data_IF_821658925492
#
_entry.id   IF_821658925492
#
_cell.length_a   1.000
_cell.length_b   1.000
_cell.length_c   1.000
_cell.angle_alpha   90.00
_cell.angle_beta   90.00
_cell.angle_gamma   90.00
#
_symmetry.space_group_name_H-M   'P 1'
#
loop_
_entity.id
_entity.type
_entity.pdbx_description
1 polymer ?
#
# COMPACT_ATOMS: atom_id res chain seq x y z
N UNK A 1 4.88 16.64 39.05
CA UNK A 1 4.23 16.70 38.21
C UNK A 1 4.32 17.34 36.87
N UNK A 2 4.75 16.65 35.86
CA UNK A 2 5.22 17.05 34.87
C UNK A 2 4.44 17.20 34.03
N UNK A 3 3.34 18.21 33.07
CA UNK A 3 2.77 17.86 32.28
C UNK A 3 3.44 18.45 31.46
N UNK A 4 3.85 17.31 30.69
CA UNK A 4 4.24 17.74 29.33
C UNK A 4 3.09 17.97 28.37
N UNK A 5 3.68 18.99 27.43
CA UNK A 5 2.39 19.31 26.44
C UNK A 5 2.40 18.08 25.43
N UNK A 6 1.63 17.47 25.19
CA UNK A 6 2.07 16.38 24.28
C UNK A 6 1.36 17.41 23.13
N UNK A 7 3.02 17.46 21.97
CA UNK A 7 2.90 18.31 21.03
C UNK A 7 2.08 17.28 19.77
N UNK A 8 0.91 18.00 19.42
CA UNK A 8 -0.06 17.04 19.28
C UNK A 8 0.30 15.97 18.23
N UNK A 9 -0.06 14.97 18.73
CA UNK A 9 0.46 13.26 18.22
C UNK A 9 -0.92 13.02 17.38
N UNK A 10 -1.05 12.32 16.23
CA UNK A 10 -2.26 11.42 15.20
C UNK A 10 -2.75 10.67 16.52
N UNK A 11 -4.06 11.08 16.32
CA UNK A 11 -5.27 10.40 17.31
C UNK A 11 -5.44 9.03 16.87
N UNK A 12 -6.63 10.02 15.72
CA UNK A 12 -7.42 8.79 15.04
C UNK A 12 -7.16 8.71 13.32
N UNK A 13 -7.39 7.60 12.68
CA UNK A 13 -6.78 7.87 11.48
C UNK A 13 -7.63 6.62 10.75
N UNK A 14 -8.59 7.06 9.56
CA UNK A 14 -9.01 5.77 8.31
C UNK A 14 -8.09 5.49 7.19
N UNK A 15 -7.94 4.34 7.36
CA UNK A 15 -6.93 3.57 6.46
C UNK A 15 -8.39 2.99 5.71
N UNK A 16 -8.85 3.11 4.54
CA UNK A 16 -9.27 2.17 3.00
C UNK A 16 -8.32 1.15 2.48
N UNK A 17 -8.39 0.29 2.19
CA UNK A 17 -7.39 -0.82 1.87
C UNK A 17 -6.77 -1.06 3.42
N UNK A 18 -7.54 -1.21 4.37
CA UNK A 18 -6.78 -1.52 5.52
C UNK A 18 -5.94 -3.13 5.78
N UNK A 19 -6.89 -4.16 4.87
CA UNK A 19 -6.04 -5.50 4.50
C UNK A 19 -5.24 -5.62 3.33
N UNK A 20 -5.20 -4.59 2.55
CA UNK A 20 -3.90 -5.00 1.43
C UNK A 20 -2.62 -4.54 1.63
N UNK A 21 -1.89 -4.85 0.76
CA UNK A 21 -0.11 -5.24 1.59
C UNK A 21 0.32 -3.80 2.45
N UNK A 22 -0.12 -3.17 1.45
CA UNK A 22 0.62 -1.46 2.06
C UNK A 22 -0.37 -0.74 3.73
N UNK A 23 -1.58 -1.40 3.42
CA UNK A 23 -2.55 -0.91 4.21
C UNK A 23 -2.58 -1.87 5.63
N UNK A 24 -2.27 -3.40 5.52
CA UNK A 24 -1.89 -4.33 6.74
C UNK A 24 -0.77 -3.67 7.23
N UNK A 25 0.25 -2.92 6.85
CA UNK A 25 1.58 -2.81 7.15
C UNK A 25 1.40 -1.41 7.82
N UNK A 26 0.56 -0.23 7.28
CA UNK A 26 0.47 0.75 7.80
C UNK A 26 -0.64 0.69 9.19
N UNK A 27 -1.66 0.05 8.99
CA UNK A 27 -2.39 -0.37 10.29
C UNK A 27 -1.42 -0.81 11.36
N UNK A 28 -0.52 -1.80 11.09
CA UNK A 28 0.43 -2.15 12.40
C UNK A 28 1.08 -1.44 12.95
N UNK A 29 1.75 -0.24 11.85
CA UNK A 29 2.37 0.85 12.30
C UNK A 29 1.89 1.75 13.05
N UNK A 30 0.88 2.26 12.79
CA UNK A 30 0.08 3.71 13.17
C UNK A 30 -0.65 2.78 14.81
N UNK A 31 -0.97 1.48 14.96
CA UNK A 31 -1.19 0.68 16.16
C UNK A 31 -0.12 0.56 17.50
N UNK A 32 0.95 0.44 16.55
CA UNK A 32 2.13 0.12 17.55
C UNK A 32 2.72 1.58 17.79
N UNK A 33 2.00 2.73 17.57
CA UNK A 33 2.00 4.10 17.72
C UNK A 33 1.30 4.62 18.63
N UNK A 34 0.08 4.12 19.12
CA UNK A 34 -0.77 4.43 20.08
C UNK A 34 -2.03 5.04 19.18
N UNK A 35 -2.10 5.16 18.27
CA UNK A 35 -3.22 5.95 17.23
C UNK A 35 -4.31 4.59 17.33
N UNK A 36 -5.74 5.27 17.13
CA UNK A 36 -6.83 4.59 16.78
C UNK A 36 -7.05 4.63 15.54
N UNK A 37 -7.28 3.06 14.67
CA UNK A 37 -7.57 3.01 13.17
C UNK A 37 -8.57 2.45 13.36
N UNK A 38 -9.40 2.91 12.05
CA UNK A 38 -10.67 2.62 11.90
C UNK A 38 -10.24 2.20 10.19
N UNK A 39 -10.45 0.81 9.72
CA UNK A 39 -10.18 0.40 8.81
C UNK A 39 -11.62 -0.24 7.79
N UNK A 40 -11.48 0.29 6.68
CA UNK A 40 -12.46 0.18 5.67
C UNK A 40 -11.78 -0.98 4.41
N UNK A 41 -12.50 -1.93 4.15
CA UNK A 41 -11.78 -2.79 3.09
C UNK A 41 -12.76 -3.02 2.16
N UNK A 42 -12.30 -3.37 0.76
CA UNK A 42 -12.90 -3.92 -0.41
C UNK A 42 -12.81 -5.22 -0.44
N UNK A 43 -14.27 -5.76 0.43
CA UNK A 43 -14.37 -7.42 0.31
C UNK A 43 -14.39 -7.96 -1.39
N UNK A 44 -13.84 -9.06 -1.91
CA UNK A 44 -13.54 -9.57 -2.80
C UNK A 44 -15.06 -10.67 -2.70
N UNK A 45 -16.55 -10.24 -3.47
CA UNK A 45 -17.17 -10.52 -4.36
C UNK A 45 -18.15 -10.87 -3.39
N UNK A 46 -17.82 -12.12 -2.37
CA UNK A 46 -18.61 -13.28 -1.98
C UNK A 46 -17.84 -13.36 -0.47
N UNK A 47 -16.49 -13.44 -0.65
CA UNK A 47 -15.90 -14.38 0.30
C UNK A 47 -14.53 -13.67 0.70
N UNK A 48 -14.08 -13.13 2.39
CA UNK A 48 -12.74 -12.47 2.68
C UNK A 48 -11.82 -13.69 2.00
N UNK A 49 -10.96 -13.58 1.28
CA UNK A 49 -9.91 -14.02 1.12
C UNK A 49 -9.14 -14.96 2.28
N UNK A 50 -8.42 -16.20 2.79
CA UNK A 50 -7.67 -16.87 3.57
C UNK A 50 -6.92 -16.33 4.18
N UNK A 51 -6.01 -15.46 3.65
CA UNK A 51 -4.80 -14.01 3.66
C UNK A 51 -5.37 -12.94 4.19
N UNK A 52 -6.77 -12.56 3.86
CA UNK A 52 -7.38 -11.57 4.37
C UNK A 52 -7.93 -11.66 5.75
N UNK A 53 -8.44 -13.00 6.00
CA UNK A 53 -8.93 -13.87 7.05
C UNK A 53 -7.80 -13.59 8.26
N UNK A 54 -6.53 -14.26 8.08
CA UNK A 54 -5.76 -14.43 8.82
C UNK A 54 -5.03 -13.18 9.18
N UNK A 55 -4.98 -12.39 8.63
CA UNK A 55 -4.46 -10.22 8.53
C UNK A 55 -5.21 -10.33 9.84
N UNK A 56 -6.48 -10.41 9.52
CA UNK A 56 -7.68 -9.40 10.45
C UNK A 56 -7.96 -10.41 11.61
N UNK A 57 -7.14 -11.70 11.75
CA UNK A 57 -7.34 -12.73 13.06
C UNK A 57 -6.10 -11.80 13.73
N UNK A 58 -5.09 -11.46 13.34
CA UNK A 58 -3.30 -11.18 14.16
C UNK A 58 -4.00 -9.51 14.77
N UNK A 59 -4.86 -8.70 13.76
CA UNK A 59 -4.95 -7.39 14.64
C UNK A 59 -6.18 -7.30 15.24
N UNK A 60 -7.22 -7.52 14.78
CA UNK A 60 -8.48 -7.70 14.83
C UNK A 60 -9.04 -7.27 16.44
N UNK A 61 -8.51 -8.45 17.52
CA UNK A 61 -8.63 -8.15 18.45
C UNK A 61 -8.06 -6.95 19.33
N UNK A 62 -7.27 -5.92 18.65
CA UNK A 62 -6.54 -4.73 19.38
C UNK A 62 -7.45 -3.96 19.44
N UNK A 63 -7.54 -3.29 20.85
CA UNK A 63 -8.62 -2.45 20.98
C UNK A 63 -7.95 -1.07 20.41
N UNK A 64 -7.26 -0.69 19.65
CA UNK A 64 -7.03 0.33 18.88
C UNK A 64 -7.44 0.06 17.30
N UNK A 65 -8.01 -1.03 16.64
CA UNK A 65 -8.81 -0.84 15.95
C UNK A 65 -10.39 -1.50 15.58
N UNK A 66 -10.31 -0.75 14.67
CA UNK A 66 -12.48 -1.06 14.69
C UNK A 66 -11.91 -1.51 12.83
N UNK A 67 -12.75 -2.59 12.56
CA UNK A 67 -12.91 -2.70 11.20
C UNK A 67 -14.60 -3.07 10.65
N UNK A 68 -14.82 -2.67 9.03
CA UNK A 68 -15.79 -2.59 8.66
C UNK A 68 -15.12 -2.85 7.38
N UNK A 69 -16.42 -3.84 6.81
CA UNK A 69 -16.62 -3.80 4.89
C UNK A 69 -17.32 -2.65 4.79
N UNK A 70 -16.21 -2.47 3.56
CA UNK A 70 -16.94 -0.98 2.40
C UNK A 70 -18.07 -1.15 2.31
N UNK A 71 -18.97 -1.96 2.40
CA UNK A 71 -20.08 -2.54 1.92
C UNK A 71 -21.49 -2.17 2.69
N UNK A 72 -20.64 -2.03 4.35
CA UNK A 72 -21.43 -2.02 5.50
C UNK A 72 -21.90 -0.73 5.52
N UNK A 73 -23.33 -0.56 5.52
CA UNK A 73 -23.95 0.97 5.34
C UNK A 73 -23.63 1.84 6.68
N UNK A 74 -23.93 0.71 7.89
CA UNK A 74 -23.56 0.70 9.56
C UNK A 74 -22.17 1.67 9.85
N UNK A 75 -21.00 0.22 9.14
CA UNK A 75 -19.42 0.86 9.28
C UNK A 75 -19.59 2.41 8.46
N UNK A 76 -20.29 2.54 7.36
CA UNK A 76 -19.73 3.66 6.46
C UNK A 76 -20.28 5.07 7.75
N UNK A 77 -21.70 4.72 8.54
CA UNK A 77 -22.09 5.78 9.56
C UNK A 77 -21.43 6.09 10.20
N UNK A 78 -20.70 4.77 11.09
CA UNK A 78 -19.93 5.03 12.30
C UNK A 78 -18.68 6.13 11.65
N UNK A 79 -18.42 5.78 10.68
CA UNK A 79 -16.68 6.47 10.01
C UNK A 79 -17.25 7.49 9.81
N UNK A 80 -18.28 8.40 9.07
CA UNK A 80 -18.89 9.82 8.62
C UNK A 80 -19.35 10.51 10.17
N UNK A 81 -19.19 10.22 11.18
CA UNK A 81 -19.74 10.53 12.36
C UNK A 81 -18.78 10.85 13.06
N UNK A 82 -17.57 10.30 12.99
CA UNK A 82 -15.69 10.36 13.73
C UNK A 82 -15.00 11.59 13.10
N UNK A 83 -13.87 12.05 13.98
CA UNK A 83 -13.39 13.12 13.17
C UNK A 83 -11.87 12.06 13.19
N UNK A 84 -11.05 12.38 12.06
CA UNK A 84 -10.14 11.97 11.59
C UNK A 84 -8.78 12.74 11.16
N UNK A 85 -7.62 12.47 11.81
CA UNK A 85 -6.38 13.59 11.69
C UNK A 85 -6.05 13.38 10.44
N UNK A 86 -5.56 11.87 9.91
CA UNK A 86 -5.50 11.71 8.62
C UNK A 86 -5.82 10.42 7.60
N UNK A 87 -6.55 10.52 6.55
CA UNK A 87 -7.05 9.42 5.85
C UNK A 87 -6.23 8.86 4.99
N UNK A 88 -5.82 7.70 4.79
CA UNK A 88 -5.32 6.69 3.95
C UNK A 88 -5.90 6.13 3.47
N UNK A 89 -5.77 6.28 1.90
CA UNK A 89 -6.50 5.45 0.71
C UNK A 89 -5.32 4.29 -0.04
N UNK A 90 -5.33 3.06 0.15
CA UNK A 90 -4.61 1.89 0.29
C UNK A 90 -4.98 0.99 -0.90
N UNK A 91 -4.57 1.65 -1.96
CA UNK A 91 -4.92 0.62 -3.66
C UNK A 91 -4.01 -0.12 -4.23
N UNK A 92 -2.37 -0.04 -3.33
CA UNK A 92 -1.67 -1.05 -4.04
C UNK A 92 -1.59 -2.11 -3.46
N UNK A 93 -2.87 -3.10 -4.47
CA UNK A 93 -2.69 -4.41 -4.97
C UNK A 93 -2.91 -4.86 -6.06
N UNK A 94 -2.76 -4.75 -7.10
CA UNK A 94 -3.02 -4.88 -8.58
C UNK A 94 -2.75 -6.56 -8.37
N UNK A 95 -4.56 -6.66 -8.37
CA UNK A 95 -5.19 -8.13 -8.67
C UNK A 95 -4.89 -7.81 -10.37
N UNK A 96 -3.82 -8.84 -10.47
CA UNK A 96 -3.81 -8.96 -11.68
C UNK A 96 -4.29 -10.25 -12.42
N UNK A 97 -5.03 -11.18 -12.09
CA UNK A 97 -5.34 -12.56 -12.43
C UNK A 97 -7.02 -12.02 -12.57
N UNK A 98 -7.47 -10.99 -12.01
CA UNK A 98 -9.02 -10.67 -12.11
C UNK A 98 -8.94 -9.45 -12.31
N UNK A 99 -8.41 -8.49 -12.86
CA UNK A 99 -8.25 -7.42 -13.20
C UNK A 99 -9.18 -6.22 -11.62
N UNK A 100 -9.21 -5.19 -11.27
CA UNK A 100 -10.30 -4.64 -10.51
C UNK A 100 -11.51 -4.61 -10.93
N UNK A 101 -11.77 -5.67 -10.99
CA UNK A 101 -13.21 -6.24 -12.19
C UNK A 101 -14.58 -5.01 -11.02
N UNK A 102 -14.25 -4.02 -10.38
CA UNK A 102 -14.93 -2.48 -10.05
C UNK A 102 -14.44 -1.68 -10.12
N UNK A 103 -13.52 -1.53 -11.21
CA UNK A 103 -13.26 0.04 -11.58
C UNK A 103 -14.40 1.57 -11.14
N UNK A 104 -15.69 1.16 -11.64
CA UNK A 104 -16.84 1.61 -10.94
C UNK A 104 -17.19 1.76 -9.70
N UNK A 105 -17.06 0.69 -9.03
CA UNK A 105 -17.40 0.55 -7.43
C UNK A 105 -16.27 1.29 -6.86
N UNK A 106 -14.74 1.12 -6.70
CA UNK A 106 -13.40 2.33 -6.24
C UNK A 106 -13.69 3.47 -6.42
N UNK A 107 -13.98 4.07 -7.80
CA UNK A 107 -14.27 5.42 -8.10
C UNK A 107 -15.90 5.94 -7.46
N UNK A 108 -16.51 5.25 -7.09
CA UNK A 108 -18.00 5.49 -6.26
C UNK A 108 -17.52 5.54 -5.08
N UNK A 109 -16.70 4.78 -3.99
CA UNK A 109 -16.17 5.08 -3.12
C UNK A 109 -15.28 6.01 -2.96
N UNK A 110 -14.32 6.58 -3.99
CA UNK A 110 -13.55 7.53 -3.80
C UNK A 110 -14.10 8.92 -4.18
N UNK A 111 -15.13 8.88 -4.23
CA UNK A 111 -15.82 10.20 -4.79
C UNK A 111 -16.47 10.16 -2.88
N UNK A 112 -17.31 9.69 -2.09
CA UNK A 112 -17.79 9.10 -0.88
C UNK A 112 -16.51 9.40 0.21
N UNK A 113 -15.17 8.78 -0.22
CA UNK A 113 -13.96 9.56 0.61
C UNK A 113 -13.91 10.80 0.53
N UNK A 114 -13.69 11.64 -0.76
CA UNK A 114 -13.00 12.85 -1.26
C UNK A 114 -14.36 13.71 -0.36
N UNK A 115 -15.86 13.55 -0.30
CA UNK A 115 -16.78 13.85 -0.10
C UNK A 115 -16.27 13.91 1.77
N UNK A 116 -15.95 13.03 2.71
CA UNK A 116 -16.09 13.04 3.82
C UNK A 116 -14.89 13.53 4.39
N UNK A 117 -13.74 13.72 3.34
CA UNK A 117 -12.45 14.18 3.77
C UNK A 117 -12.83 16.26 3.58
N UNK A 118 -13.56 16.61 2.35
CA UNK A 118 -14.12 17.69 2.41
C UNK A 118 -14.27 17.90 3.40
N UNK A 119 -15.90 17.21 3.99
CA UNK A 119 -16.56 18.00 5.09
C UNK A 119 -15.88 18.04 6.24
N UNK A 120 -14.99 17.10 6.90
CA UNK A 120 -14.15 16.92 8.05
C UNK A 120 -12.89 17.98 8.11
N UNK A 121 -12.73 18.41 6.82
CA UNK A 121 -11.54 19.49 6.40
C UNK A 121 -10.13 18.69 6.64
N UNK A 122 -9.68 17.26 6.18
CA UNK A 122 -8.84 15.90 6.51
C UNK A 122 -8.50 15.85 5.16
N UNK A 123 -6.78 15.50 5.60
CA UNK A 123 -5.97 15.59 4.11
C UNK A 123 -6.10 13.78 4.11
N UNK A 124 -6.25 14.02 2.88
CA UNK A 124 -6.32 12.39 1.83
C UNK A 124 -4.56 12.20 1.51
N UNK A 125 -4.50 10.73 2.01
CA UNK A 125 -3.47 10.34 1.63
C UNK A 125 -2.92 9.42 0.57
N UNK A 126 -3.03 9.23 -0.74
CA UNK A 126 -3.37 8.16 -1.59
C UNK A 126 -1.91 7.11 -2.02
N UNK A 127 -1.83 6.09 -1.49
CA UNK A 127 -0.92 5.07 -1.95
C UNK A 127 -0.88 4.77 -3.02
N UNK A 128 -0.41 5.19 -4.34
CA UNK A 128 -0.67 5.01 -5.96
C UNK A 128 0.59 4.59 -6.24
N UNK A 129 1.33 4.03 -7.24
CA UNK A 129 2.12 3.62 -8.45
C UNK A 129 2.88 4.41 -9.19
N UNK A 130 4.00 4.40 -9.24
CA UNK A 130 5.05 5.15 -9.86
C UNK A 130 5.08 4.77 -11.17
N UNK A 131 4.68 3.89 -11.96
CA UNK A 131 4.04 3.50 -13.34
C UNK A 131 2.72 4.30 -13.77
N UNK A 132 1.99 5.24 -12.80
CA UNK A 132 1.02 6.10 -13.46
C UNK A 132 1.04 7.12 -14.36
N UNK A 133 2.38 7.53 -14.63
CA UNK A 133 2.76 8.44 -15.64
C UNK A 133 3.49 7.65 -17.02
N UNK A 134 3.25 6.21 -17.02
CA UNK A 134 3.40 5.74 -18.27
C UNK A 134 2.49 5.29 -19.33
N UNK A 135 2.58 5.64 -20.55
CA UNK A 135 1.61 5.35 -21.45
C UNK A 135 0.83 4.02 -21.82
N UNK A 136 1.92 2.93 -21.15
CA UNK A 136 1.10 1.48 -21.40
C UNK A 136 0.00 1.11 -20.61
N UNK A 137 -0.62 0.06 -21.46
CA UNK A 137 -2.38 -0.03 -21.27
C UNK A 137 -2.88 -0.76 -20.45
N UNK A 138 -2.19 -1.10 -18.94
CA UNK A 138 -2.55 -2.13 -18.09
C UNK A 138 -3.89 -1.28 -17.65
N UNK A 139 -4.76 -2.44 -17.07
CA UNK A 139 -6.19 -1.79 -16.48
C UNK A 139 -5.46 -1.45 -14.95
N UNK A 140 -4.66 -1.69 -14.62
CA UNK A 140 -4.01 -1.47 -13.35
C UNK A 140 -4.01 -0.04 -13.36
N UNK A 141 -2.82 0.43 -14.26
CA UNK A 141 -2.24 1.94 -14.62
C UNK A 141 -3.21 3.12 -14.91
N UNK A 142 -4.34 2.28 -15.65
CA UNK A 142 -5.18 3.00 -16.01
C UNK A 142 -6.52 3.29 -14.74
N UNK A 143 -6.64 2.29 -13.85
CA UNK A 143 -7.49 2.80 -12.22
C UNK A 143 -6.44 3.79 -11.63
N UNK A 144 -5.27 3.48 -11.14
CA UNK A 144 -4.27 4.88 -11.11
C UNK A 144 -4.71 5.90 -11.39
N UNK A 145 -4.60 6.16 -12.43
CA UNK A 145 -4.84 7.62 -13.15
C UNK A 145 -5.87 8.15 -13.02
N UNK A 146 -7.32 6.90 -12.91
CA UNK A 146 -8.40 8.16 -12.61
C UNK A 146 -8.65 8.18 -11.76
N UNK A 147 -8.41 7.50 -10.62
CA UNK A 147 -8.09 7.80 -8.81
C UNK A 147 -7.52 9.03 -8.57
N UNK A 148 -6.40 9.28 -9.19
CA UNK A 148 -5.73 10.26 -9.07
C UNK A 148 -6.44 11.47 -9.81
N UNK A 149 -6.80 11.66 -10.99
CA UNK A 149 -7.28 12.24 -11.60
C UNK A 149 -9.16 13.15 -10.71
N UNK A 150 -9.58 11.97 -9.79
CA UNK A 150 -10.73 12.00 -9.03
C UNK A 150 -10.23 12.72 -8.07
N UNK A 151 -9.15 12.76 -7.77
CA UNK A 151 -8.58 13.48 -6.29
C UNK A 151 -8.20 15.03 -7.56
N UNK A 152 -7.54 15.35 -8.19
CA UNK A 152 -7.32 16.24 -8.96
C UNK A 152 -8.45 17.51 -9.18
N UNK A 153 -9.94 16.61 -9.24
CA UNK A 153 -10.98 17.63 -9.58
C UNK A 153 -11.57 17.92 -8.00
N UNK A 154 -11.64 17.43 -6.79
CA UNK A 154 -12.17 17.46 -5.56
C UNK A 154 -11.82 18.67 -5.38
N UNK A 155 -12.50 19.51 -4.22
CA UNK A 155 -11.56 20.39 -3.27
C UNK A 155 -11.06 19.87 -1.89
N UNK A 156 -10.81 18.77 -1.79
CA UNK A 156 -10.03 18.25 -0.76
C UNK A 156 -8.29 18.17 -1.30
N UNK A 157 -7.84 18.52 0.58
CA UNK A 157 -6.85 18.53 0.35
C UNK A 157 -5.58 17.28 0.45
N UNK A 158 -5.07 16.83 -0.63
CA UNK A 158 -4.64 15.76 -0.99
C UNK A 158 -2.83 15.44 -0.93
N UNK A 159 -2.38 14.62 -0.62
CA UNK A 159 -1.00 13.83 -1.26
C UNK A 159 -1.17 12.51 -1.77
N UNK A 160 -0.39 12.60 -2.94
CA UNK A 160 -0.06 11.33 -3.83
C UNK A 160 1.66 10.46 -3.54
N UNK A 161 1.18 9.34 -2.64
CA UNK A 161 2.96 8.64 -2.48
C UNK A 161 3.01 7.46 -3.50
N UNK A 162 3.15 7.71 -4.76
CA UNK A 162 3.77 6.74 -5.88
C UNK A 162 4.54 5.69 -5.54
N UNK A 163 4.43 4.26 -5.57
CA UNK A 163 5.88 3.60 -4.58
C UNK A 163 5.91 2.78 -5.96
N UNK A 164 7.11 2.65 -5.97
CA UNK A 164 8.08 1.64 -7.01
C UNK A 164 7.21 -0.04 -6.66
N UNK A 165 8.30 -0.81 -7.06
CA UNK A 165 7.96 -2.22 -6.46
C UNK A 165 8.05 -2.08 -5.02
N UNK A 166 7.48 -2.46 -4.48
CA UNK A 166 7.29 -3.04 -2.68
C UNK A 166 7.52 -4.56 -2.87
N UNK A 167 8.58 -4.84 -1.54
CA UNK A 167 8.61 -6.26 -1.01
C UNK A 167 8.42 -6.25 -0.01
N UNK A 168 8.48 -7.65 0.76
CA UNK A 168 8.16 -7.76 2.76
C UNK A 168 7.25 -8.67 2.66
N UNK A 169 7.08 -8.95 4.40
CA UNK A 169 5.65 -10.02 4.40
C UNK A 169 4.79 -9.77 3.87
N UNK A 170 3.76 -10.37 3.61
CA UNK A 170 2.46 -10.36 2.88
C UNK A 170 2.31 -9.39 1.59
N UNK A 171 3.31 -9.72 0.60
CA UNK A 171 3.66 -9.61 -0.33
C UNK A 171 2.74 -10.47 -1.05
N UNK A 172 1.95 -9.80 -2.38
CA UNK A 172 0.88 -10.54 -2.75
C UNK A 172 1.40 -11.70 -3.88
N UNK A 173 1.14 -12.36 -4.09
CA UNK A 173 1.26 -13.88 -4.31
C UNK A 173 1.83 -14.34 -5.94
N UNK A 174 1.41 -12.86 -6.60
CA UNK A 174 1.63 -12.99 -7.92
C UNK A 174 2.69 -11.86 -8.46
N UNK A 175 2.97 -11.41 -7.15
CA UNK A 175 4.01 -10.21 -7.25
C UNK A 175 5.77 -11.08 -7.12
N UNK A 176 6.07 -10.55 -8.47
CA UNK A 176 7.56 -11.33 -8.56
C UNK A 176 8.30 -11.57 -7.43
N UNK A 177 9.30 -10.79 -6.31
CA UNK A 177 9.43 -11.46 -5.39
C UNK A 177 9.27 -12.71 -4.33
N UNK A 178 7.94 -12.47 -4.31
CA UNK A 178 7.10 -13.73 -3.71
C UNK A 178 7.33 -14.67 -4.27
N UNK A 179 6.98 -14.83 -6.21
CA UNK A 179 7.51 -15.86 -6.82
C UNK A 179 8.81 -16.13 -6.68
N UNK A 180 9.44 -15.67 -6.53
CA UNK A 180 11.36 -15.97 -6.62
C UNK A 180 11.03 -16.57 -5.65
N UNK A 181 10.77 -15.92 -4.57
CA UNK A 181 11.22 -16.86 -3.04
C UNK A 181 10.03 -18.20 -2.98
N UNK A 182 9.43 -18.61 -3.57
CA UNK A 182 8.71 -19.87 -3.95
C UNK A 182 9.35 -20.64 -4.77
N UNK A 183 10.11 -20.20 -5.57
CA UNK A 183 10.65 -20.68 -6.69
C UNK A 183 11.98 -21.12 -5.68
N UNK A 184 12.68 -20.64 -4.55
CA UNK A 184 13.52 -20.86 -4.11
C UNK A 184 13.15 -22.25 -3.23
N UNK A 185 12.11 -21.86 -2.55
CA UNK A 185 11.75 -22.86 -2.12
C UNK A 185 11.67 -24.06 -2.26
N UNK A 186 11.72 -24.55 -3.81
CA UNK A 186 11.17 -25.94 -4.69
C UNK A 186 10.08 -26.30 -4.83
N UNK A 187 8.51 -24.87 -4.60
CA UNK A 187 7.57 -25.37 -4.28
C UNK A 187 6.58 -25.14 -5.79
N UNK A 188 6.90 -23.92 -6.71
CA UNK A 188 6.44 -23.97 -8.41
C UNK A 188 7.81 -23.68 -9.12
N UNK A 189 7.07 -23.43 -10.50
CA UNK A 189 7.60 -22.92 -11.62
C UNK A 189 6.98 -21.53 -11.14
N UNK A 190 8.03 -20.29 -11.46
CA UNK A 190 8.37 -19.28 -11.33
C UNK A 190 7.33 -18.66 -12.85
N UNK A 191 5.63 -18.25 -12.09
CA UNK A 191 4.83 -17.50 -13.21
C UNK A 191 4.65 -16.04 -12.59
N UNK A 192 6.20 -15.48 -12.78
CA UNK A 192 5.47 -13.92 -12.65
C UNK A 192 4.92 -12.90 -14.15
N UNK A 193 4.23 -11.97 -13.36
CA UNK A 193 3.96 -11.08 -14.36
C UNK A 193 4.89 -10.05 -14.83
N UNK A 194 5.16 -9.90 -16.21
CA UNK A 194 6.06 -9.36 -16.77
C UNK A 194 5.76 -7.67 -16.58
N UNK A 195 5.18 -7.42 -15.72
CA UNK A 195 4.64 -5.87 -15.57
C UNK A 195 4.66 -5.31 -14.39
N UNK A 196 5.91 -5.50 -13.73
CA UNK A 196 6.42 -4.93 -12.27
C UNK A 196 7.10 -3.62 -12.56
N UNK A 197 7.21 -2.98 -12.04
CA UNK A 197 8.04 -1.66 -12.57
C UNK A 197 9.52 -2.06 -11.93
N UNK A 198 10.55 -2.25 -12.72
CA UNK A 198 12.23 -2.62 -12.26
C UNK A 198 13.01 -1.25 -11.36
N UNK A 199 12.20 -0.47 -11.89
CA UNK A 199 13.24 0.90 -11.85
C UNK A 199 13.74 1.39 -10.33
N UNK A 200 12.93 0.67 -9.12
CA UNK A 200 13.63 0.47 -7.61
C UNK A 200 12.37 -0.46 -7.12
N UNK A 201 13.21 -0.22 -5.69
CA UNK A 201 12.44 -1.46 -4.91
C UNK A 201 12.75 -0.82 -3.14
N UNK A 202 11.29 -0.83 -2.62
CA UNK A 202 11.63 -0.65 -1.58
C UNK A 202 10.35 -1.16 -0.05
N UNK A 203 11.36 -2.22 0.65
CA UNK A 203 10.53 -2.70 1.75
C UNK A 203 9.25 -2.01 2.19
N UNK A 204 8.20 -2.62 2.87
CA UNK A 204 6.99 -2.00 2.87
C UNK A 204 7.12 -1.74 4.32
N UNK A 205 7.41 -1.55 5.09
CA UNK A 205 7.40 -1.20 6.42
C UNK A 205 8.52 -0.03 6.64
N UNK A 206 9.44 0.34 5.17
CA UNK A 206 10.32 1.43 5.50
C UNK A 206 9.19 2.69 4.78
N UNK A 207 8.41 2.37 3.35
CA UNK A 207 7.48 3.27 3.04
C UNK A 207 6.40 3.64 4.73
N UNK A 208 5.83 2.40 4.74
CA UNK A 208 4.82 2.75 5.91
C UNK A 208 5.44 4.05 7.47
N UNK A 209 6.58 3.49 7.51
CA UNK A 209 7.32 4.73 8.39
C UNK A 209 7.07 6.12 7.75
N UNK A 210 7.44 5.58 6.56
CA UNK A 210 7.60 7.36 6.20
C UNK A 210 6.55 8.07 5.69
N UNK A 211 5.19 7.01 5.51
CA UNK A 211 3.35 7.44 5.53
C UNK A 211 3.16 8.26 7.10
N UNK A 212 3.64 7.76 8.04
CA UNK A 212 3.25 7.66 9.32
C UNK A 212 3.93 9.34 9.68
N UNK A 213 5.23 9.11 9.18
CA UNK A 213 5.92 11.07 9.96
C UNK A 213 5.51 12.21 8.57
N UNK A 214 4.86 11.90 7.88
CA UNK A 214 4.58 13.21 7.01
C UNK A 214 3.10 12.79 6.36
N UNK A 215 2.64 11.77 6.56
CA UNK A 215 1.21 11.16 5.93
C UNK A 215 0.26 13.18 6.42
N UNK A 216 0.51 13.30 7.80
CA UNK A 216 -0.34 14.37 8.67
C UNK A 216 -0.03 15.64 8.08
N UNK A 217 1.22 15.67 7.18
CA UNK A 217 1.87 17.09 7.03
C UNK A 217 1.30 17.91 5.95
N UNK A 218 0.45 19.12 6.54
CA UNK A 218 -0.17 19.82 5.67
C UNK A 218 0.73 20.56 5.04
N UNK A 219 1.97 20.89 5.07
CA UNK A 219 3.00 21.44 3.94
C UNK A 219 3.37 20.10 3.01
N UNK A 220 2.93 18.58 2.75
CA UNK A 220 2.88 18.06 1.88
C UNK A 220 1.75 17.71 0.99
N UNK A 221 1.48 18.88 0.07
CA UNK A 221 0.50 18.26 -1.29
C UNK A 221 1.02 18.38 -2.30
N UNK A 222 0.52 17.27 -3.01
CA UNK A 222 1.01 17.15 -4.33
C UNK A 222 0.95 15.63 -4.36
N UNK A 223 2.11 15.44 -5.67
CA UNK A 223 2.21 14.00 -5.91
C UNK A 223 3.94 14.21 -5.89
N UNK A 224 4.59 12.74 -5.10
CA UNK A 224 5.39 12.55 -4.80
C UNK A 224 5.94 10.85 -5.34
N UNK A 225 7.17 10.71 -5.83
CA UNK A 225 7.72 9.82 -6.12
C UNK A 225 8.31 8.97 -4.93
N UNK A 226 8.39 7.79 -4.06
CA UNK A 226 8.91 7.37 -3.08
C UNK A 226 10.13 6.49 -3.32
N UNK A 227 10.99 6.93 -3.15
CA UNK A 227 12.71 6.42 -4.18
C UNK A 227 13.12 5.44 -2.66
N UNK A 228 14.30 4.96 -2.98
CA UNK A 228 14.93 4.33 -1.98
C UNK A 228 16.02 5.13 -2.51
N UNK A 229 16.60 5.94 -3.04
CA UNK A 229 17.24 6.71 -3.35
C UNK A 229 18.88 5.71 -3.65
N UNK A 230 18.85 4.62 -3.77
CA UNK A 230 19.96 3.55 -4.05
C UNK A 230 20.15 3.29 -5.32
N UNK A 231 21.28 2.97 -6.23
CA UNK A 231 20.98 2.80 -7.85
C UNK A 231 20.71 1.26 -7.78
N UNK A 232 20.22 0.79 -8.90
CA UNK A 232 20.38 -0.93 -9.30
C UNK A 232 19.35 -1.62 -7.89
N UNK A 233 18.84 -0.67 -7.10
CA UNK A 233 18.49 -1.70 -5.61
C UNK A 233 17.34 -3.06 -6.33
N UNK A 234 16.43 -3.10 -6.90
CA UNK A 234 15.58 -4.10 -7.74
C UNK A 234 16.29 -5.03 -8.57
N UNK A 235 17.23 -4.62 -8.77
CA UNK A 235 18.29 -5.56 -9.61
C UNK A 235 19.35 -6.15 -8.40
N UNK A 236 20.09 -5.91 -7.74
CA UNK A 236 20.39 -6.40 -6.31
C UNK A 236 19.54 -7.17 -5.46
N UNK A 237 18.29 -7.44 -5.65
CA UNK A 237 17.27 -8.00 -5.06
C UNK A 237 17.39 -9.11 -5.46
N UNK A 238 17.21 -9.04 -7.27
CA UNK A 238 17.17 -10.29 -8.13
C UNK A 238 18.45 -11.04 -7.56
N UNK A 239 19.41 -10.64 -7.84
CA UNK A 239 20.55 -11.19 -7.78
C UNK A 239 20.86 -12.07 -6.43
N UNK A 240 20.44 -11.57 -4.91
CA UNK A 240 20.60 -12.22 -3.95
C UNK A 240 19.35 -13.22 -4.43
N UNK A 241 18.40 -13.20 -5.38
CA UNK A 241 17.10 -14.78 -5.56
C UNK A 241 18.03 -15.33 -6.58
N UNK A 242 19.13 -15.26 -7.01
CA UNK A 242 19.48 -16.12 -8.29
C UNK A 242 19.12 -15.77 -9.14
N UNK A 243 18.05 -14.67 -9.50
CA UNK A 243 17.34 -14.75 -11.08
C UNK A 243 17.48 -14.18 -12.27
N UNK A 244 18.90 -13.25 -12.12
CA UNK A 244 19.42 -12.47 -12.91
C UNK A 244 18.91 -13.06 -13.94
N UNK A 245 19.06 -14.50 -14.66
CA UNK A 245 18.71 -14.79 -15.67
C UNK A 245 17.25 -14.99 -16.38
N UNK A 246 16.59 -14.92 -15.51
CA UNK A 246 15.22 -15.25 -15.33
C UNK A 246 14.27 -13.80 -16.11
N UNK A 247 14.99 -12.93 -15.78
CA UNK A 247 14.38 -11.60 -16.33
C UNK A 247 14.99 -10.47 -16.65
N UNK A 248 15.28 -10.18 -18.04
CA UNK A 248 15.91 -9.28 -18.63
C UNK A 248 15.00 -7.88 -18.61
N UNK A 249 15.01 -6.78 -17.51
CA UNK A 249 14.48 -6.02 -17.91
C UNK A 249 15.57 -5.11 -17.65
N UNK A 250 15.54 -4.20 -18.41
CA UNK A 250 15.86 -2.39 -18.23
C UNK A 250 14.71 -1.63 -18.63
N UNK A 251 13.79 -1.68 -17.80
CA UNK A 251 13.19 -0.40 -17.45
C UNK A 251 13.63 1.19 -17.28
N UNK A 252 14.51 1.74 -18.00
CA UNK A 252 14.51 2.98 -17.81
C UNK A 252 13.59 3.72 -18.10
N UNK A 253 12.37 3.80 -17.60
CA UNK A 253 10.65 4.40 -17.40
C UNK A 253 11.10 5.88 -17.35
N UNK A 254 11.10 6.76 -18.52
CA UNK A 254 10.54 8.32 -18.67
C UNK A 254 9.60 8.28 -17.37
N UNK A 255 9.70 8.79 -16.06
CA UNK A 255 9.01 9.52 -15.46
C UNK A 255 7.82 10.92 -15.78
N UNK A 256 6.96 10.58 -14.90
CA UNK A 256 5.82 11.65 -15.06
C UNK A 256 6.87 12.93 -14.51
N UNK A 257 7.16 13.95 -14.78
CA UNK A 257 7.61 15.52 -14.58
C UNK A 257 6.88 15.66 -13.79
N UNK A 258 5.38 15.99 -13.70
CA UNK A 258 4.71 16.29 -12.41
C UNK A 258 4.51 15.96 -10.71
N UNK A 259 5.27 15.15 -10.84
CA UNK A 259 5.56 14.44 -9.60
C UNK A 259 6.97 14.90 -9.05
N UNK A 260 7.04 14.90 -7.45
CA UNK A 260 8.33 15.37 -7.11
C UNK A 260 9.34 13.97 -6.16
N UNK A 261 10.79 13.91 -6.81
CA UNK A 261 11.48 12.67 -6.23
C UNK A 261 11.41 12.62 -4.77
N UNK A 262 10.89 11.84 -4.08
CA UNK A 262 11.67 11.81 -2.46
C UNK A 262 12.28 10.57 -2.37
N UNK A 263 13.65 10.59 -1.57
CA UNK A 263 14.44 9.49 -0.87
C UNK A 263 14.23 8.93 0.23
N UNK A 264 13.57 7.76 0.89
CA UNK A 264 12.87 7.74 1.74
C UNK A 264 14.40 7.07 2.26
N UNK A 265 14.68 8.02 3.87
CA UNK A 265 16.15 7.89 4.68
C UNK A 265 15.74 6.70 4.86
N UNK A 266 15.16 5.86 5.78
CA UNK A 266 14.78 4.84 6.10
C UNK A 266 15.01 3.73 5.25
N UNK A 267 16.00 2.86 5.12
CA UNK A 267 16.24 1.58 3.82
C UNK A 267 16.26 0.68 4.74
N UNK A 268 15.81 -0.26 5.34
CA UNK A 268 16.18 -1.49 5.61
C UNK A 268 17.14 -2.40 4.91
N UNK A 269 18.47 -3.09 5.57
CA UNK A 269 18.94 -3.62 4.58
C UNK A 269 18.41 -4.86 3.45
N UNK A 270 18.54 -4.70 2.53
CA UNK A 270 17.89 -5.41 1.22
C UNK A 270 17.52 -7.15 1.91
N UNK A 271 18.90 -7.85 2.17
CA UNK A 271 18.59 -9.07 3.05
C UNK A 271 18.27 -8.83 3.57
N UNK A 272 18.05 -8.36 4.81
CA UNK A 272 17.41 -8.39 6.10
C UNK A 272 15.94 -8.25 6.03
N UNK A 273 15.50 -7.83 4.83
CA UNK A 273 14.00 -7.24 4.21
C UNK A 273 13.56 -8.87 3.78
N UNK A 274 14.53 -9.31 2.43
CA UNK A 274 14.56 -10.69 1.79
C UNK A 274 14.41 -11.49 2.98
N UNK A 275 15.22 -11.87 3.78
CA UNK A 275 14.95 -13.02 4.79
C UNK A 275 13.98 -12.84 5.67
N UNK A 276 13.51 -11.66 6.10
CA UNK A 276 11.98 -11.82 6.82
C UNK A 276 10.92 -11.74 6.12
N UNK A 277 11.02 -11.61 4.76
CA UNK A 277 9.80 -12.06 3.97
C UNK A 277 9.59 -13.35 3.66
N UNK A 278 11.09 -13.86 3.34
CA UNK A 278 11.15 -15.31 3.24
C UNK A 278 10.70 -16.40 4.89
N UNK A 279 10.91 -15.93 5.91
CA UNK A 279 10.43 -16.56 7.28
C UNK A 279 9.15 -16.08 7.13
N UNK A 280 8.52 -15.44 6.87
CA UNK A 280 6.98 -15.19 6.73
C UNK A 280 6.41 -16.09 5.66
N UNK A 281 6.65 -15.82 4.73
CA UNK A 281 6.14 -17.31 3.62
C UNK A 281 6.40 -18.67 4.21
N UNK A 282 7.32 -18.78 5.20
CA UNK A 282 7.76 -20.48 5.31
C UNK A 282 6.98 -20.57 6.65
N UNK A 283 6.21 -19.72 7.24
CA UNK A 283 5.32 -19.34 8.43
C UNK A 283 3.95 -19.49 7.82
N UNK A 284 3.78 -19.40 7.04
CA UNK A 284 2.26 -19.14 6.13
C UNK A 284 1.69 -19.83 4.84
N UNK A 285 2.92 -20.84 4.82
CA UNK A 285 3.04 -21.73 3.77
C UNK A 285 1.68 -22.12 3.22
N UNK A 286 0.65 -22.82 4.11
CA UNK A 286 -0.92 -23.38 3.59
C UNK A 286 -1.00 -22.08 2.98
N UNK A 287 -0.91 -20.46 3.40
CA UNK A 287 -2.00 -19.52 2.94
C UNK A 287 -1.30 -19.95 1.09
N UNK A 288 -0.53 -19.94 1.01
CA UNK A 288 -0.19 -19.30 -0.19
C UNK A 288 -0.26 -20.61 -1.41
N UNK A 289 -0.46 -21.64 -1.04
CA UNK A 289 -0.91 -22.80 -1.61
C UNK A 289 -2.16 -23.65 -2.33
N UNK A 290 -2.72 -22.45 -1.88
CA UNK A 290 -4.29 -22.52 -1.78
C UNK A 290 -4.52 -22.21 -3.44
#
# INVERSE_FOLDING_TARGET
>A
MFQGERVGGMERVLIIGALTFVGYHLVNKMIAEGVEVYGLDFDEFDSMTKINEEKLLLIGRNALFTYYSIRDEDGWRSVEEEKFDAVYFCLYEPNQQRGFRNERVILQYLKRIIRLCEEHKVKLNLISSIEVGNADKSENKRLFSKVEEGLKKGEVQYSVFRVPTLYGPWQPSFMMYHQLILSELGEKECHYASEENASDLLYVEDVCEYLWENGRNEEHLGIYNLLSGKKSLWKKGMNLLRAEDKVNKENAEERDGAAEDISIKRNTPLEYGLNKQLAHMKKYKELYEG
#
